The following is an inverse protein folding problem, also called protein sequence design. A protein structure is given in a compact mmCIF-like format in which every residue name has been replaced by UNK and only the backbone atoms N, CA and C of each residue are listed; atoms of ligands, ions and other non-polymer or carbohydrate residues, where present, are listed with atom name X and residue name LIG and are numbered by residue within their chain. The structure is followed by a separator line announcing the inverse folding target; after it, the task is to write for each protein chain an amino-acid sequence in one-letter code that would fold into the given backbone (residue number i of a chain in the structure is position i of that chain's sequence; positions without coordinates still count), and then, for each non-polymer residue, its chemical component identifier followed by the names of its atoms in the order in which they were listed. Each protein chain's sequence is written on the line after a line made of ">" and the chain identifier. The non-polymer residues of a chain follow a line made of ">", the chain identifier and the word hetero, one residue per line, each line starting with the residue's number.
data_IF_898811856906
#
_entry.id   IF_898811856906
#
_cell.length_a   1.000
_cell.length_b   1.000
_cell.length_c   1.000
_cell.angle_alpha   90.00
_cell.angle_beta   90.00
_cell.angle_gamma   90.00
#
_symmetry.space_group_name_H-M   'P 1'
#
loop_
_entity.id
_entity.type
_entity.pdbx_description
1 polymer ?
#
# COMPACT_ATOMS: atom_id res chain seq x y z
N UNK A 1 4.94 -10.52 -1.46
CA UNK A 1 6.16 -10.26 -2.59
C UNK A 1 5.45 -9.43 -3.74
N UNK A 2 4.02 -9.55 -4.27
CA UNK A 2 3.88 -8.92 -5.51
C UNK A 2 3.61 -7.89 -5.66
N UNK A 3 3.25 -7.34 -3.50
CA UNK A 3 3.18 -6.00 -4.00
C UNK A 3 3.98 -4.95 -4.26
N UNK A 4 5.10 -5.33 -3.95
CA UNK A 4 6.45 -4.45 -4.65
C UNK A 4 6.27 -4.07 -5.92
N UNK A 5 6.26 -5.08 -6.89
CA UNK A 5 5.90 -5.29 -8.36
C UNK A 5 4.86 -4.43 -8.92
N UNK A 6 3.63 -4.58 -8.15
CA UNK A 6 2.42 -3.79 -8.42
C UNK A 6 2.86 -2.26 -8.39
N UNK A 7 3.92 -1.89 -7.34
CA UNK A 7 3.68 -0.48 -6.99
C UNK A 7 4.61 0.07 -7.93
N UNK A 8 5.89 -0.72 -8.50
CA UNK A 8 7.11 -0.08 -9.43
C UNK A 8 5.93 -0.15 -11.33
N UNK A 9 5.46 -0.86 -11.16
CA UNK A 9 4.44 -0.46 -12.28
C UNK A 9 3.67 0.59 -12.26
N UNK A 10 2.50 1.19 -10.84
CA UNK A 10 2.31 2.04 -11.00
C UNK A 10 3.09 3.23 -10.64
N UNK A 11 4.01 3.09 -10.48
CA UNK A 11 4.95 4.33 -10.39
C UNK A 11 5.78 4.23 -11.84
N UNK A 12 6.17 3.75 -12.79
CA UNK A 12 6.59 3.88 -13.97
C UNK A 12 5.69 4.24 -15.11
N UNK A 13 4.23 3.89 -14.80
CA UNK A 13 3.44 4.49 -15.96
C UNK A 13 2.81 5.46 -15.52
N UNK A 14 2.73 6.11 -13.95
CA UNK A 14 2.77 7.19 -13.78
C UNK A 14 3.53 8.67 -13.95
N UNK A 15 5.04 7.85 -14.00
CA UNK A 15 6.22 8.76 -14.48
C UNK A 15 5.89 8.87 -16.23
N UNK A 16 5.62 8.00 -16.96
CA UNK A 16 5.34 8.23 -18.52
C UNK A 16 3.81 8.95 -18.73
N UNK A 17 3.41 8.96 -17.95
CA UNK A 17 1.51 9.93 -18.45
C UNK A 17 2.06 11.35 -17.26
N UNK A 18 3.20 12.03 -16.89
CA UNK A 18 3.35 13.22 -16.60
C UNK A 18 2.80 13.69 -14.69
N UNK A 19 2.78 12.52 -14.44
CA UNK A 19 1.85 12.49 -12.99
C UNK A 19 3.02 13.31 -12.17
N UNK A 20 2.59 13.75 -11.24
CA UNK A 20 3.93 14.94 -10.76
C UNK A 20 3.91 14.36 -8.86
N UNK A 21 3.13 13.67 -8.37
CA UNK A 21 2.99 13.23 -6.84
C UNK A 21 2.14 11.75 -6.60
N UNK A 22 2.78 10.85 -6.38
CA UNK A 22 2.26 9.52 -5.77
C UNK A 22 2.62 9.92 -4.20
N UNK A 23 0.92 9.56 -3.04
CA UNK A 23 0.84 9.95 -1.86
C UNK A 23 0.25 8.22 -1.81
N UNK A 24 1.51 7.73 -0.83
CA UNK A 24 0.91 6.92 0.02
C UNK A 24 0.18 6.48 1.06
N UNK A 25 -0.59 5.68 1.99
CA UNK A 25 -1.10 5.42 2.78
C UNK A 25 -0.97 4.25 3.12
N UNK A 26 -0.32 3.66 3.98
CA UNK A 26 -0.56 1.98 4.71
C UNK A 26 -0.10 1.96 5.79
N UNK A 27 -0.66 0.84 6.34
CA UNK A 27 -1.09 0.03 7.02
C UNK A 27 0.41 -1.01 7.89
N UNK A 28 0.62 -1.71 8.89
CA UNK A 28 1.95 -1.90 9.55
C UNK A 28 2.59 -2.78 8.20
N UNK A 29 1.30 -4.19 7.71
CA UNK A 29 1.89 -5.20 6.77
C UNK A 29 2.65 -4.72 5.43
N UNK A 30 3.66 -5.26 5.83
CA UNK A 30 4.59 -5.16 4.91
C UNK A 30 5.80 -3.49 4.38
N UNK A 31 5.11 -2.74 5.42
CA UNK A 31 5.46 -1.01 5.41
C UNK A 31 7.42 -1.20 5.10
N UNK A 32 7.96 -1.65 6.11
CA UNK A 32 9.48 -1.85 5.85
C UNK A 32 9.78 -2.46 4.61
N UNK A 33 9.11 -2.96 3.73
CA UNK A 33 9.18 -3.72 2.55
C UNK A 33 9.20 -2.91 1.49
N UNK A 34 8.56 -2.03 1.35
CA UNK A 34 7.73 -0.53 0.58
C UNK A 34 8.81 0.76 1.35
N UNK A 35 9.62 0.78 2.49
CA UNK A 35 9.80 1.79 2.60
C UNK A 35 11.94 1.25 2.10
N UNK A 36 11.97 0.45 1.77
CA UNK A 36 13.51 -0.61 1.14
C UNK A 36 13.06 -0.15 -0.35
N UNK A 37 12.04 -0.80 -0.69
CA UNK A 37 12.31 -1.12 -2.49
C UNK A 37 11.24 -0.40 -2.94
N UNK A 38 10.55 0.57 -2.49
CA UNK A 38 9.92 1.90 -3.05
C UNK A 38 10.57 2.86 -3.11
N UNK A 39 10.74 3.21 -1.57
CA UNK A 39 11.44 4.30 -1.25
C UNK A 39 12.85 4.36 -0.95
N UNK A 40 13.82 3.61 -1.14
CA UNK A 40 14.94 3.07 -0.86
C UNK A 40 15.57 3.24 0.45
N UNK A 41 14.74 3.28 1.08
CA UNK A 41 15.54 3.89 2.33
C UNK A 41 16.44 2.26 3.33
N UNK A 42 17.37 2.46 3.10
CA UNK A 42 18.96 1.46 3.28
C UNK A 42 18.64 0.34 4.44
N UNK A 43 18.87 -0.58 3.94
CA UNK A 43 18.77 -1.76 5.11
C UNK A 43 19.23 -1.61 6.29
N UNK A 44 20.48 -1.13 6.20
CA UNK A 44 21.51 -0.90 7.52
C UNK A 44 20.82 -0.07 8.41
N UNK A 45 20.07 1.16 7.73
CA UNK A 45 18.72 1.80 8.64
C UNK A 45 17.63 1.40 9.50
N UNK A 46 17.02 0.13 8.59
CA UNK A 46 15.92 -0.51 9.15
C UNK A 46 16.48 -1.40 10.37
N UNK A 47 17.64 -2.22 9.89
CA UNK A 47 18.23 -3.08 10.86
C UNK A 47 18.40 -2.37 12.21
N UNK A 48 18.95 -1.42 11.89
CA UNK A 48 19.78 -0.21 12.99
C UNK A 48 18.51 -0.12 13.90
N UNK A 49 17.14 -0.43 13.65
CA UNK A 49 15.70 0.37 14.56
C UNK A 49 15.67 -1.33 15.28
N UNK A 50 16.26 -2.39 14.41
CA UNK A 50 15.90 -3.71 15.51
C UNK A 50 16.49 -3.90 16.34
N UNK A 51 17.93 -3.43 16.79
CA UNK A 51 18.67 -3.29 18.11
C UNK A 51 17.65 -2.26 19.05
N UNK A 52 17.90 -2.97 20.29
CA UNK A 52 17.35 -2.01 21.37
C UNK A 52 18.34 -0.83 21.40
N UNK A 53 17.40 -0.09 22.25
CA UNK A 53 17.54 1.46 22.38
C UNK A 53 18.78 1.57 23.71
N UNK A 54 18.83 0.23 24.15
CA UNK A 54 19.84 0.52 25.56
C UNK A 54 21.41 0.87 25.12
N UNK A 55 21.30 0.80 23.92
CA UNK A 55 22.96 1.36 23.06
C UNK A 55 22.99 3.15 22.99
N UNK A 56 23.32 4.09 23.97
CA UNK A 56 23.82 5.17 23.97
C UNK A 56 24.04 6.31 22.67
N UNK A 57 24.35 5.29 21.51
CA UNK A 57 24.88 5.70 20.66
C UNK A 57 24.61 5.77 19.35
N UNK A 58 23.09 5.38 19.13
CA UNK A 58 22.68 5.62 18.15
C UNK A 58 20.76 5.91 17.67
N UNK A 59 20.64 7.08 17.94
CA UNK A 59 19.61 7.67 17.48
C UNK A 59 19.44 8.11 16.38
N UNK A 60 19.08 6.95 15.57
CA UNK A 60 18.20 7.53 14.19
C UNK A 60 16.82 8.37 14.83
N UNK A 61 17.94 10.06 14.08
CA UNK A 61 16.99 10.95 13.72
C UNK A 61 16.24 10.55 12.61
N UNK A 62 15.07 10.51 12.25
CA UNK A 62 14.23 10.86 10.92
C UNK A 62 14.72 12.01 10.47
N UNK A 63 14.39 12.46 9.15
CA UNK A 63 14.60 13.77 9.06
C UNK A 63 14.08 14.80 9.39
N UNK A 64 12.91 14.80 10.61
CA UNK A 64 12.63 15.69 11.19
C UNK A 64 13.12 15.57 12.57
N UNK A 65 13.85 14.96 13.52
CA UNK A 65 14.79 14.55 14.63
C UNK A 65 14.08 14.08 15.81
N UNK A 66 12.84 13.22 15.24
CA UNK A 66 11.94 13.11 16.10
C UNK A 66 12.27 11.59 17.02
N UNK A 67 12.52 11.17 17.78
CA UNK A 67 13.29 10.13 18.70
C UNK A 67 11.88 9.17 19.56
N UNK A 68 11.61 8.38 19.26
CA UNK A 68 11.26 7.76 20.24
C UNK A 68 10.17 6.71 19.75
N UNK A 69 9.81 7.08 18.21
CA UNK A 69 8.72 6.53 17.50
C UNK A 69 8.99 5.03 17.19
N UNK A 70 7.75 3.96 16.67
CA UNK A 70 8.35 3.01 16.29
C UNK A 70 8.64 3.02 15.22
N UNK A 71 9.55 1.88 14.38
CA UNK A 71 10.01 1.61 13.15
C UNK A 71 8.97 2.05 11.57
N UNK A 72 7.66 0.87 12.46
CA UNK A 72 6.07 0.64 11.14
C UNK A 72 5.39 2.42 11.28
N UNK A 73 6.12 3.05 11.72
CA UNK A 73 5.02 4.66 12.47
C UNK A 73 5.97 5.40 10.72
N UNK A 74 7.04 5.06 10.96
CA UNK A 74 8.24 6.19 9.66
C UNK A 74 7.32 6.36 8.15
N UNK A 75 7.21 7.74 7.97
CA UNK A 75 6.83 8.33 6.73
C UNK A 75 8.39 8.23 5.93
N UNK A 76 8.15 8.60 4.29
CA UNK A 76 9.90 8.43 3.63
C UNK A 76 8.88 9.19 2.28
N UNK A 77 9.97 9.87 1.76
CA UNK A 77 9.72 10.23 0.59
C UNK A 77 11.01 10.07 -0.37
N UNK A 78 10.63 9.83 -1.83
CA UNK A 78 11.67 9.83 -2.91
C UNK A 78 11.35 10.35 -4.23
N UNK A 79 12.85 11.03 -4.95
CA UNK A 79 12.17 11.51 -6.04
C UNK A 79 12.71 10.64 -6.86
N UNK A 80 11.54 10.39 -8.35
CA UNK A 80 11.79 9.14 -8.98
C UNK A 80 12.91 9.28 -10.29
N UNK A 81 13.64 8.91 -11.08
CA UNK A 81 14.41 8.88 -11.37
C UNK A 81 14.30 7.79 -13.10
N UNK A 82 14.15 8.63 -14.29
CA UNK A 82 14.06 7.78 -15.51
C UNK A 82 15.29 7.46 -16.27
N UNK A 83 15.80 6.58 -16.91
CA UNK A 83 17.35 6.55 -17.28
C UNK A 83 18.49 7.35 -16.76
N UNK A 84 18.55 7.20 -15.45
CA UNK A 84 19.59 7.93 -14.54
C UNK A 84 18.94 9.30 -14.38
N UNK A 85 18.09 10.23 -15.26
CA UNK A 85 17.57 11.40 -14.87
C UNK A 85 16.39 11.37 -13.84
N UNK A 86 16.75 12.80 -13.06
CA UNK A 86 15.54 13.15 -12.26
C UNK A 86 14.44 13.05 -13.52
N UNK A 87 13.30 12.80 -12.73
CA UNK A 87 11.93 13.49 -13.05
C UNK A 87 11.24 14.18 -12.63
N UNK A 88 10.35 14.97 -12.96
CA UNK A 88 9.06 15.31 -11.86
C UNK A 88 7.98 14.38 -11.45
N UNK A 89 8.58 13.55 -10.28
CA UNK A 89 7.95 12.88 -9.75
C UNK A 89 8.54 12.56 -8.48
N UNK A 90 7.58 12.89 -7.35
CA UNK A 90 7.38 12.11 -5.87
C UNK A 90 6.88 11.51 -5.38
N UNK A 91 7.11 10.25 -4.88
CA UNK A 91 6.82 9.26 -4.36
C UNK A 91 6.68 9.94 -2.45
N UNK A 92 5.71 9.75 -1.99
CA UNK A 92 5.52 10.15 0.00
C UNK A 92 4.63 8.87 0.30
N UNK A 93 5.26 8.14 1.45
CA UNK A 93 4.82 7.34 1.86
C UNK A 93 3.91 8.62 3.46
N UNK A 94 3.08 8.90 3.59
CA UNK A 94 2.92 9.29 5.12
C UNK A 94 2.92 8.84 6.68
N UNK A 95 3.56 9.15 7.26
CA UNK A 95 3.61 8.74 8.18
C UNK A 95 2.30 8.36 9.02
N UNK A 96 2.21 7.20 9.49
CA UNK A 96 0.68 6.66 10.59
C UNK A 96 1.22 6.33 11.47
N UNK A 97 -0.34 6.19 12.35
CA UNK A 97 -0.18 5.90 13.92
C UNK A 97 -0.70 4.26 14.06
N UNK A 98 -0.47 3.88 14.73
CA UNK A 98 -1.32 2.68 15.29
C UNK A 98 -2.56 2.15 14.77
N UNK A 99 -3.07 3.00 14.52
CA UNK A 99 -4.58 3.03 14.84
C UNK A 99 -4.65 2.44 12.83
N UNK A 100 -5.10 1.26 12.49
CA UNK A 100 -4.82 0.82 11.02
C UNK A 100 -6.51 1.36 10.60
N UNK A 101 -5.51 2.11 9.21
CA UNK A 101 -6.66 2.65 8.27
C UNK A 101 -6.79 4.47 8.57
N UNK A 102 -6.27 4.61 9.95
CA UNK A 102 -7.01 6.29 9.74
C UNK A 102 -5.86 7.29 8.88
N UNK A 103 -4.56 6.91 8.62
CA UNK A 103 -3.75 7.22 7.61
C UNK A 103 -4.59 7.62 5.64
N UNK A 104 -5.55 6.95 6.12
CA UNK A 104 -6.54 6.58 4.61
C UNK A 104 -7.07 7.76 4.33
N UNK A 105 -7.85 8.54 4.71
CA UNK A 105 -8.14 10.16 4.96
C UNK A 105 -7.11 11.27 5.11
N UNK A 106 -5.89 11.11 5.66
CA UNK A 106 -5.15 11.79 5.89
C UNK A 106 -4.64 11.94 4.39
N UNK A 107 -3.95 10.91 3.57
CA UNK A 107 -3.64 10.76 1.97
C UNK A 107 -4.29 11.49 1.20
N UNK A 108 -5.68 10.86 1.43
CA UNK A 108 -6.31 11.86 0.38
C UNK A 108 -6.90 13.27 0.31
N UNK A 109 -6.88 13.94 1.81
CA UNK A 109 -6.39 15.23 2.20
C UNK A 109 -5.00 15.80 1.45
N UNK A 110 -3.71 14.75 1.74
CA UNK A 110 -2.88 15.57 0.94
C UNK A 110 -2.84 15.18 -0.12
N UNK A 111 -3.45 14.11 -0.67
CA UNK A 111 -3.78 14.24 -2.39
C UNK A 111 -4.43 15.56 -2.97
N UNK A 112 -5.69 16.12 -2.27
CA UNK A 112 -6.28 17.24 -2.39
C UNK A 112 -5.52 18.23 -2.58
N UNK A 113 -5.19 18.35 -1.34
CA UNK A 113 -4.33 19.51 -1.46
C UNK A 113 -2.88 19.92 -2.10
N UNK A 114 -2.31 18.62 -2.60
CA UNK A 114 -1.48 19.13 -3.51
C UNK A 114 -1.47 19.26 -5.19
N UNK A 115 -3.27 18.82 -5.66
CA UNK A 115 -3.30 19.56 -6.62
C UNK A 115 -4.13 20.64 -6.26
N UNK A 116 -4.77 21.25 -5.14
CA UNK A 116 -5.11 22.34 -5.47
C UNK A 116 -4.42 23.51 -5.54
N UNK A 117 -4.73 24.55 -6.93
CA UNK A 117 -4.22 25.85 -6.80
C UNK A 117 -5.54 27.27 -6.45
N UNK A 118 -4.38 27.59 -5.64
CA UNK A 118 -5.29 29.25 -5.10
C UNK A 118 -4.13 30.51 -5.66
N UNK A 119 -3.69 30.31 -6.93
CA UNK A 119 -2.77 31.00 -7.36
C UNK A 119 -3.77 32.54 -8.05
N UNK A 120 -4.82 32.38 -8.06
CA UNK A 120 -5.87 33.59 -8.41
C UNK A 120 -6.92 33.51 -7.64
N UNK A 121 -7.28 35.09 -7.43
CA UNK A 121 -8.62 35.19 -6.86
C UNK A 121 -9.70 34.17 -7.29
N UNK A 122 -10.87 33.73 -5.92
CA UNK A 122 -12.18 32.81 -6.37
C UNK A 122 -11.66 31.20 -5.38
N UNK A 123 -12.37 30.78 -6.19
CA UNK A 123 -12.33 29.37 -5.78
C UNK A 123 -11.53 28.84 -6.52
N UNK A 124 -10.95 27.86 -5.24
CA UNK A 124 -9.57 26.74 -5.37
C UNK A 124 -10.20 25.99 -6.69
N UNK A 125 -8.78 25.99 -7.91
CA UNK A 125 -8.57 24.73 -9.14
C UNK A 125 -8.29 23.65 -8.53
N UNK A 126 -8.76 22.72 -8.62
CA UNK A 126 -7.97 21.48 -8.60
C UNK A 126 -7.89 20.67 -10.05
N UNK A 127 -6.62 20.03 -10.02
CA UNK A 127 -6.22 19.16 -11.11
C UNK A 127 -5.49 18.15 -10.82
N UNK A 128 -6.71 16.96 -10.93
CA UNK A 128 -6.62 15.72 -11.32
C UNK A 128 -5.52 14.95 -11.72
N UNK A 129 -4.86 15.49 -12.44
CA UNK A 129 -3.85 14.91 -13.47
C UNK A 129 -2.22 15.31 -12.69
N UNK A 130 -2.34 15.76 -11.19
CA UNK A 130 -1.42 16.25 -10.56
C UNK A 130 -0.95 15.13 -9.49
N UNK A 131 -1.36 14.35 -8.89
CA UNK A 131 -1.93 13.36 -7.74
C UNK A 131 -2.21 12.42 -8.45
N UNK A 132 -1.37 11.37 -7.51
CA UNK A 132 -2.30 9.81 -7.18
C UNK A 132 -2.24 9.62 -5.82
N UNK A 133 -3.22 9.30 -5.68
CA UNK A 133 -3.81 8.54 -3.99
C UNK A 133 -3.19 7.15 -4.16
N UNK A 134 -2.60 6.06 -3.41
CA UNK A 134 -2.66 4.56 -3.25
C UNK A 134 -2.59 4.18 -1.70
N UNK A 135 -3.59 3.75 -1.65
CA UNK A 135 -3.96 3.45 -0.39
C UNK A 135 -4.03 2.02 -0.03
N UNK A 136 -3.19 1.46 0.72
CA UNK A 136 -2.74 0.00 0.81
C UNK A 136 -3.56 -0.52 2.26
N UNK A 137 -4.24 -1.71 2.31
CA UNK A 137 -4.69 -1.90 3.79
C UNK A 137 -4.61 -3.29 4.13
N UNK A 138 -4.77 -4.47 4.82
CA UNK A 138 -5.11 -4.94 5.47
C UNK A 138 -6.18 -5.76 5.25
N UNK A 139 -6.74 -7.05 5.31
CA UNK A 139 -7.65 -7.26 4.56
C UNK A 139 -9.22 -7.26 6.13
N UNK A 140 -8.18 -7.85 7.09
CA UNK A 140 -9.17 -7.39 8.48
C UNK A 140 -9.31 -6.11 8.41
N UNK A 141 -8.63 -5.35 8.81
CA UNK A 141 -9.01 -3.93 9.18
C UNK A 141 -9.97 -3.29 8.01
N UNK A 142 -9.76 -3.19 6.66
CA UNK A 142 -10.78 -2.96 5.33
C UNK A 142 -11.76 -3.35 5.68
N UNK A 143 -12.20 -4.21 6.50
CA UNK A 143 -13.67 -4.72 6.39
C UNK A 143 -14.35 -4.41 7.57
N UNK A 144 -13.40 -4.34 8.65
CA UNK A 144 -14.19 -3.67 10.40
C UNK A 144 -13.83 -2.44 10.39
N UNK A 145 -12.82 -1.64 9.63
CA UNK A 145 -12.47 -0.21 10.25
C UNK A 145 -13.04 0.84 9.56
N UNK A 146 -14.90 1.47 10.62
CA UNK A 146 -15.35 2.30 10.34
C UNK A 146 -14.84 2.96 9.14
N UNK A 147 -14.01 4.22 9.58
CA UNK A 147 -12.78 5.41 8.61
C UNK A 147 -12.55 4.58 7.39
N UNK A 148 -12.98 3.46 7.05
CA UNK A 148 -12.69 3.25 5.58
C UNK A 148 -13.96 3.60 4.95
N UNK A 149 -15.37 3.23 5.18
CA UNK A 149 -16.03 3.11 5.04
C UNK A 149 -16.77 4.72 4.61
N UNK A 150 -15.95 5.56 5.41
CA UNK A 150 -16.08 7.14 5.70
C UNK A 150 -14.67 7.57 4.47
N UNK A 151 -13.64 7.19 4.44
CA UNK A 151 -12.91 7.93 3.51
C UNK A 151 -13.61 7.15 1.81
N UNK A 152 -14.08 6.17 1.78
CA UNK A 152 -14.78 5.53 0.09
C UNK A 152 -15.80 6.55 0.38
N UNK A 153 -16.55 6.91 1.23
CA UNK A 153 -17.27 7.76 1.12
C UNK A 153 -17.23 8.96 0.16
N UNK A 154 -15.75 9.60 0.60
CA UNK A 154 -15.19 10.66 -0.08
C UNK A 154 -15.18 10.44 -1.45
N UNK A 155 -15.01 9.36 -2.38
CA UNK A 155 -15.03 9.04 -3.45
C UNK A 155 -15.18 10.37 -4.68
N UNK A 156 -16.59 10.32 -4.54
CA UNK A 156 -17.09 11.11 -5.40
C UNK A 156 -17.97 12.27 -4.94
N UNK A 157 -17.31 12.70 -3.79
CA UNK A 157 -18.25 14.01 -3.05
C UNK A 157 -17.24 15.30 -3.89
N UNK A 158 -17.94 16.43 -4.04
CA UNK A 158 -17.08 17.35 -4.68
C UNK A 158 -15.92 17.89 -4.29
N UNK A 159 -16.26 18.22 -3.16
CA UNK A 159 -15.21 18.95 -2.12
C UNK A 159 -14.17 17.91 -1.79
N UNK A 160 -13.95 16.69 -1.78
CA UNK A 160 -12.98 15.92 -1.45
C UNK A 160 -12.56 14.86 -2.61
N UNK A 161 -13.36 14.90 -3.94
CA UNK A 161 -12.93 13.82 -4.54
C UNK A 161 -11.40 14.23 -5.38
N UNK A 162 -10.62 13.25 -4.97
CA UNK A 162 -8.73 13.44 -6.13
C UNK A 162 -8.68 12.93 -7.10
N UNK A 163 -9.58 12.63 -8.30
CA UNK A 163 -9.30 12.33 -9.09
C UNK A 163 -8.90 10.34 -9.63
N UNK A 164 -9.50 10.08 -8.42
CA UNK A 164 -9.42 8.54 -8.42
C UNK A 164 -8.22 8.01 -7.30
N UNK A 165 -8.62 6.90 -6.57
CA UNK A 165 -7.34 6.38 -5.46
C UNK A 165 -6.93 5.20 -5.93
N UNK A 166 -5.90 4.75 -6.00
CA UNK A 166 -6.03 2.72 -6.31
C UNK A 166 -5.66 2.27 -4.85
N UNK A 167 -6.52 1.52 -4.57
CA UNK A 167 -6.67 0.94 -3.20
C UNK A 167 -5.94 -0.79 -3.57
N UNK A 168 -4.96 -1.33 -2.54
CA UNK A 168 -4.40 -2.32 -2.96
C UNK A 168 -4.88 -3.45 -1.34
N UNK A 169 -5.55 -4.08 -1.41
CA UNK A 169 -5.86 -4.99 -0.40
C UNK A 169 -4.90 -5.99 -0.41
N UNK A 170 -3.69 -5.84 0.69
CA UNK A 170 -2.97 -7.37 0.73
C UNK A 170 -3.23 -8.39 1.83
N UNK A 171 -4.07 -9.12 1.35
CA UNK A 171 -5.34 -9.94 1.42
C UNK A 171 -4.09 -10.93 1.74
N UNK A 172 -4.05 -11.61 3.68
CA UNK A 172 -3.42 -12.73 3.64
C UNK A 172 -4.70 -13.77 4.07
N UNK A 173 -5.70 -13.14 4.41
CA UNK A 173 -6.80 -14.37 4.59
C UNK A 173 -6.57 -14.68 6.08
N UNK A 174 -6.28 -13.69 6.86
CA UNK A 174 -5.97 -14.07 8.62
C UNK A 174 -5.84 -12.48 9.33
N UNK A 175 -6.54 -12.05 10.22
CA UNK A 175 -6.32 -11.32 11.36
C UNK A 175 -5.74 -11.89 12.19
N UNK A 176 -4.35 -11.93 12.85
CA UNK A 176 -3.30 -12.03 13.75
C UNK A 176 -3.71 -13.54 13.75
N UNK A 177 -4.67 -13.65 14.54
CA UNK A 177 -4.72 -15.47 14.86
C UNK A 177 -6.30 -15.55 14.34
N UNK A 178 -7.33 -14.90 13.56
CA UNK A 178 -8.69 -14.69 13.35
C UNK A 178 -8.59 -15.28 11.91
N UNK A 179 -9.56 -16.48 11.93
CA UNK A 179 -9.23 -16.71 10.19
C UNK A 179 -10.43 -15.77 9.19
N UNK A 180 -10.35 -15.95 8.34
CA UNK A 180 -11.34 -14.90 7.47
C UNK A 180 -12.76 -15.16 7.39
N UNK A 181 -13.08 -16.30 7.84
CA UNK A 181 -14.46 -16.83 7.87
C UNK A 181 -15.33 -16.26 9.41
N UNK A 182 -14.61 -16.39 10.27
CA UNK A 182 -14.58 -15.25 11.41
C UNK A 182 -14.69 -14.17 11.71
N UNK A 183 -14.06 -13.26 10.54
CA UNK A 183 -13.36 -11.83 10.94
C UNK A 183 -14.57 -11.24 9.74
N UNK A 184 -15.13 -11.95 8.96
CA UNK A 184 -16.16 -10.38 8.32
C UNK A 184 -17.36 -11.43 7.58
N UNK A 185 -18.37 -11.05 7.43
CA UNK A 185 -19.80 -11.93 7.04
C UNK A 185 -19.87 -11.53 5.42
N UNK A 186 -18.96 -10.96 4.85
CA UNK A 186 -18.92 -11.10 3.42
C UNK A 186 -18.00 -11.50 3.04
N UNK A 187 -18.26 -12.79 1.73
CA UNK A 187 -17.20 -13.41 0.92
C UNK A 187 -15.84 -12.74 1.12
N UNK A 188 -15.29 -11.16 0.64
CA UNK A 188 -14.44 -11.10 0.52
C UNK A 188 -14.18 -9.75 1.36
N UNK A 189 -12.82 -9.57 1.41
CA UNK A 189 -12.52 -8.15 2.17
C UNK A 189 -12.82 -6.70 2.05
N UNK A 190 -13.26 -7.10 0.18
CA UNK A 190 -13.15 -6.27 -0.45
C UNK A 190 -14.77 -5.61 -1.01
N UNK A 191 -15.41 -6.38 -0.47
CA UNK A 191 -16.91 -6.07 -0.68
C UNK A 191 -18.03 -4.93 0.06
N UNK A 192 -16.87 -4.70 0.55
CA UNK A 192 -17.51 -3.13 1.23
C UNK A 192 -17.43 -1.96 0.09
N UNK A 193 -16.28 -2.10 -1.31
CA UNK A 193 -16.06 -1.40 -2.04
C UNK A 193 -17.32 -1.54 -3.17
N UNK A 194 -18.27 -2.50 -3.13
CA UNK A 194 -19.16 -2.74 -4.05
C UNK A 194 -20.51 -1.79 -3.87
N UNK A 195 -20.77 -1.67 -2.44
CA UNK A 195 -21.45 -0.67 -2.16
C UNK A 195 -20.92 1.02 -2.56
N UNK A 196 -19.92 1.56 -2.79
CA UNK A 196 -19.61 2.72 -3.55
C UNK A 196 -19.09 2.42 -5.16
N UNK A 197 -19.99 1.52 -5.63
CA UNK A 197 -19.62 0.77 -6.99
C UNK A 197 -17.96 1.18 -7.56
N UNK A 198 -16.86 0.37 -7.34
CA UNK A 198 -15.96 0.61 -6.89
C UNK A 198 -15.55 -0.49 -7.63
N UNK A 199 -14.89 -0.62 -8.92
CA UNK A 199 -14.24 -1.66 -9.86
C UNK A 199 -13.11 -2.21 -8.27
N UNK A 200 -13.76 -3.69 -8.67
CA UNK A 200 -12.44 -4.68 -7.85
C UNK A 200 -12.00 -5.69 -8.90
N UNK A 201 -10.81 -5.75 -8.74
CA UNK A 201 -10.53 -7.15 -9.09
C UNK A 201 -9.73 -7.79 -8.39
N UNK A 202 -9.80 -9.00 -8.01
CA UNK A 202 -9.08 -10.10 -7.23
C UNK A 202 -8.14 -10.90 -8.07
N UNK A 203 -6.92 -10.86 -7.64
CA UNK A 203 -5.78 -11.19 -8.21
C UNK A 203 -4.91 -12.66 -7.28
N UNK A 204 -4.69 -13.54 -7.49
CA UNK A 204 -3.53 -14.52 -6.97
C UNK A 204 -2.32 -13.66 -6.89
N UNK A 205 -1.92 -13.29 -5.75
CA UNK A 205 -0.82 -13.17 -5.47
C UNK A 205 0.43 -14.60 -5.72
N UNK A 206 0.31 -15.50 -6.20
CA UNK A 206 1.59 -16.67 -6.54
C UNK A 206 1.62 -16.51 -8.42
N UNK A 207 0.72 -15.43 -8.84
CA UNK A 207 0.73 -15.10 -10.29
C UNK A 207 1.04 -13.75 -10.52
N UNK A 208 2.72 -13.82 -10.67
CA UNK A 208 3.21 -12.65 -11.46
C UNK A 208 2.54 -12.14 -12.64
N UNK A 209 2.46 -12.37 -13.47
CA UNK A 209 1.84 -11.79 -14.24
C UNK A 209 0.31 -11.13 -14.84
N UNK A 210 -0.70 -11.97 -13.63
CA UNK A 210 -2.04 -11.84 -13.85
C UNK A 210 -1.42 -10.51 -12.64
N UNK A 211 -0.78 -10.23 -11.39
CA UNK A 211 -0.72 -9.28 -11.09
C UNK A 211 0.09 -8.07 -11.79
N UNK A 212 0.91 -8.03 -12.45
CA UNK A 212 1.20 -6.96 -13.54
C UNK A 212 -0.09 -6.39 -14.67
N UNK A 213 -0.47 -7.63 -15.31
CA UNK A 213 -1.81 -6.72 -15.98
C UNK A 213 -2.56 -6.10 -15.23
N UNK A 214 -2.73 -6.39 -13.41
CA UNK A 214 -3.85 -5.81 -12.99
C UNK A 214 -3.67 -4.29 -12.61
N UNK A 215 -1.62 -4.37 -12.31
CA UNK A 215 -1.69 -3.03 -11.97
C UNK A 215 -1.96 -2.18 -13.25
N UNK A 216 -1.47 -2.60 -14.46
CA UNK A 216 -1.82 -2.09 -15.54
C UNK A 216 -2.89 -1.27 -15.89
N UNK A 217 -4.14 -2.25 -15.41
CA UNK A 217 -5.42 -2.20 -15.36
C UNK A 217 -5.85 -1.20 -14.80
N UNK A 218 -5.55 -1.10 -13.32
CA UNK A 218 -5.95 -0.45 -12.31
C UNK A 218 -5.12 0.89 -12.13
N UNK A 219 -4.21 1.24 -12.98
CA UNK A 219 -3.44 2.62 -13.73
C UNK A 219 -4.42 2.86 -14.55
N UNK A 220 -4.51 2.48 -15.70
CA UNK A 220 -5.46 2.93 -16.83
C UNK A 220 -6.70 3.22 -16.75
N UNK A 221 -7.45 2.51 -16.01
CA UNK A 221 -8.73 3.17 -15.20
C UNK A 221 -8.95 4.15 -14.44
N UNK A 222 -7.99 4.24 -13.77
CA UNK A 222 -8.16 5.60 -12.81
C UNK A 222 -7.29 6.76 -13.57
N UNK A 223 -6.75 6.64 -14.89
CA UNK A 223 -6.11 7.82 -15.54
C UNK A 223 -7.08 8.15 -16.32
N UNK A 224 -7.68 7.10 -17.30
CA UNK A 224 -8.98 7.45 -17.93
C UNK A 224 -10.49 7.91 -17.06
N UNK A 225 -10.54 7.14 -15.98
CA UNK A 225 -11.87 7.92 -15.69
C UNK A 225 -12.50 8.60 -14.81
N UNK A 226 -10.86 8.40 -13.61
CA UNK A 226 -10.38 9.73 -12.56
C UNK A 226 -11.28 9.22 -11.75
N UNK A 227 -11.46 7.73 -11.64
CA UNK A 227 -12.22 7.15 -10.27
C UNK A 227 -11.54 6.07 -9.67
N UNK A 228 -11.88 5.73 -8.81
CA UNK A 228 -10.78 4.71 -7.78
C UNK A 228 -11.55 3.26 -8.51
N UNK A 229 -10.17 2.03 -7.99
CA UNK A 229 -10.24 1.29 -8.24
C UNK A 229 -9.27 0.02 -7.28
N UNK A 230 -9.66 -0.65 -7.15
CA UNK A 230 -9.15 -1.57 -5.99
C UNK A 230 -8.40 -2.65 -6.30
N UNK A 231 -7.57 -2.87 -5.91
CA UNK A 231 -6.86 -4.78 -6.33
C UNK A 231 -7.28 -5.65 -5.08
N UNK A 232 -7.82 -6.68 -5.04
CA UNK A 232 -7.57 -7.34 -3.90
C UNK A 232 -6.74 -8.29 -4.20
N UNK A 233 -5.34 -8.79 -3.41
CA UNK A 233 -4.16 -8.91 -3.81
C UNK A 233 -4.10 -10.25 -2.91
N UNK A 234 -5.04 -11.49 -3.22
CA UNK A 234 -4.67 -12.83 -2.07
C UNK A 234 -3.59 -13.29 -1.82
N UNK A 235 -3.57 -13.70 -1.06
CA UNK A 235 -2.24 -14.22 -0.78
C UNK A 235 -2.07 -15.01 0.60
N UNK A 236 -1.22 -15.55 1.07
CA UNK A 236 -1.26 -16.00 2.53
C UNK A 236 0.67 -15.18 3.40
N UNK A 237 -0.02 -15.24 4.24
CA UNK A 237 0.97 -14.51 5.57
C UNK A 237 2.08 -15.89 5.71
N UNK A 238 3.34 -15.91 5.25
CA UNK A 238 4.63 -16.97 5.78
C UNK A 238 4.74 -17.10 6.90
N UNK A 239 5.44 -15.78 7.14
CA UNK A 239 5.90 -16.26 8.42
C UNK A 239 4.62 -15.39 9.97
N UNK A 240 5.40 -15.25 11.02
CA UNK A 240 4.26 -15.00 12.27
C UNK A 240 3.68 -13.28 11.88
N UNK A 241 2.40 -12.81 12.80
CA UNK A 241 2.07 -11.85 12.88
C UNK A 241 3.37 -10.50 12.82
N UNK A 242 4.04 -11.04 13.68
CA UNK A 242 4.82 -9.94 14.18
C UNK A 242 6.45 -10.73 14.72
N UNK A 243 7.79 -10.14 15.30
CA UNK A 243 8.57 -10.82 14.85
C UNK A 243 8.48 -12.13 16.63
N UNK A 244 7.87 -11.84 17.40
CA UNK A 244 7.96 -12.61 18.54
C UNK A 244 6.54 -13.63 18.37
N UNK A 245 5.59 -13.78 17.09
CA UNK A 245 4.86 -14.63 17.20
C UNK A 245 5.02 -16.20 16.05
N UNK A 246 4.76 -16.75 16.52
CA UNK A 246 4.98 -18.24 16.06
C UNK A 246 3.67 -19.25 15.65
N UNK A 247 2.93 -18.47 14.13
CA UNK A 247 1.69 -18.84 13.65
C UNK A 247 1.42 -20.03 13.78
N UNK A 248 2.17 -21.46 13.91
CA UNK A 248 2.00 -22.71 14.09
C UNK A 248 1.44 -23.53 15.42
N UNK A 249 1.47 -22.39 16.40
CA UNK A 249 0.92 -22.55 17.72
C UNK A 249 -0.45 -22.33 17.58
N UNK A 250 -1.23 -21.30 16.61
CA UNK A 250 -2.82 -20.92 16.77
C UNK A 250 -3.37 -21.64 15.31
N UNK A 251 -2.24 -21.31 13.97
CA UNK A 251 -2.99 -21.69 13.17
C UNK A 251 -1.77 -23.38 12.62
N UNK A 252 -2.08 -24.13 13.33
CA UNK A 252 -1.49 -25.39 12.82
C UNK A 252 -0.96 -26.48 11.04
N UNK A 253 -2.36 -26.59 10.70
CA UNK A 253 -2.90 -26.99 9.61
C UNK A 253 -2.39 -25.87 8.45
N UNK A 254 -2.76 -24.90 8.02
CA UNK A 254 -2.30 -24.00 7.57
C UNK A 254 -1.41 -23.95 7.00
N UNK A 255 -0.24 -23.67 8.26
CA UNK A 255 1.06 -23.66 8.05
C UNK A 255 1.94 -25.05 7.81
N UNK A 256 1.29 -26.10 8.03
CA UNK A 256 1.68 -27.72 7.26
C UNK A 256 1.72 -27.28 5.64
N UNK A 257 0.56 -26.32 5.60
CA UNK A 257 0.52 -26.49 4.02
C UNK A 257 1.43 -25.31 3.43
N UNK A 258 1.35 -23.98 4.49
CA UNK A 258 2.32 -22.82 3.71
C UNK A 258 3.76 -23.29 3.66
N UNK A 259 4.19 -23.43 4.34
CA UNK A 259 5.76 -24.11 4.83
C UNK A 259 6.11 -25.04 3.49
N UNK A 260 5.42 -25.62 2.61
CA UNK A 260 5.72 -26.44 1.35
C UNK A 260 5.30 -25.55 0.11
N UNK A 261 4.90 -24.48 0.79
CA UNK A 261 4.76 -23.76 -1.13
C UNK A 261 6.15 -23.08 -0.95
N UNK A 262 6.43 -23.23 -2.29
CA UNK A 262 7.74 -22.23 -3.05
C UNK A 262 7.03 -21.12 -2.68
N UNK A 263 8.43 -20.14 -3.01
CA UNK A 263 8.40 -18.52 -2.98
C UNK A 263 7.81 -18.12 -4.73
N UNK A 264 7.00 -17.21 -4.16
CA UNK A 264 6.25 -16.47 -5.42
C UNK A 264 7.83 -16.23 -6.42
N UNK A 265 8.91 -15.64 -5.93
CA UNK A 265 10.13 -15.57 -7.15
C UNK A 265 10.62 -17.18 -7.96
N UNK A 266 10.80 -18.35 -6.79
CA UNK A 266 11.22 -19.47 -6.94
C UNK A 266 10.25 -20.46 -8.08
N UNK A 267 8.86 -19.80 -8.02
CA UNK A 267 7.94 -20.71 -9.19
C UNK A 267 8.04 -19.56 -10.45
N UNK A 268 8.16 -18.26 -10.25
CA UNK A 268 8.53 -17.43 -11.52
C UNK A 268 9.76 -17.81 -12.84
N UNK A 269 11.34 -17.99 -10.92
CA UNK A 269 12.54 -18.64 -11.65
C UNK A 269 12.25 -19.65 -13.03
N UNK A 270 11.16 -20.89 -12.21
CA UNK A 270 11.16 -21.65 -12.56
C UNK A 270 10.14 -21.78 -13.96
N UNK A 271 9.01 -20.70 -14.09
CA UNK A 271 8.14 -20.60 -14.98
C UNK A 271 9.01 -19.77 -16.41
N UNK A 272 9.91 -19.59 -15.88
CA UNK A 272 11.13 -18.61 -16.92
C UNK A 272 12.21 -19.31 -17.45
N UNK A 273 12.86 -20.56 -16.87
CA UNK A 273 13.52 -21.53 -17.01
C UNK A 273 12.61 -22.59 -18.45
N UNK A 274 11.27 -22.72 -18.16
CA UNK A 274 10.52 -23.36 -19.23
C UNK A 274 10.51 -22.86 -20.39
N UNK A 275 10.38 -21.37 -20.38
CA UNK A 275 9.88 -21.15 -21.57
C UNK A 275 10.79 -20.78 -22.66
#
# INVERSE_FOLDING_TARGET
>A
DMMVPILEVIIGRAANEGIHRILVGMAHRGRLNVLTHILNKPYAHILAEFKDQESDNYTVRDSLGWTGDVKYHAGARRSVAKRGELIDLVVTMAPNPSHLEHVNPVVEGMARAAGTFVDKPGHPRFDHAITIPILIHGDAAFAAQGVVAETLNMHRLRGYRVGGTIHLITNNQIGFTTFDWAARSTRYASDLAKGFKIPIVHVNADDPEACIEVARLAFAYRHRFLKDFMIDLVGYRRYGHNEGDEPRFTQPTMYQTIDKLPTVRQKWATTLEQR
#
